data_IF_904507565020
#
_entry.id   IF_904507565020
#
_cell.length_a   1.000
_cell.length_b   1.000
_cell.length_c   1.000
_cell.angle_alpha   90.00
_cell.angle_beta   90.00
_cell.angle_gamma   90.00
#
_symmetry.space_group_name_H-M   'P 1'
#
loop_
_entity.id
_entity.type
_entity.pdbx_description
1 polymer ?
#
# COMPACT_ATOMS: atom_id res chain seq x y z
N UNK A 1 -1.39 -12.19 0.82
CA UNK A 1 -1.63 -12.30 -0.76
C UNK A 1 -2.72 -12.09 -0.50
N UNK A 2 -3.72 -11.60 -1.45
CA UNK A 2 -4.95 -11.15 -1.59
C UNK A 2 -5.87 -12.20 -2.27
N UNK A 3 -6.94 -13.03 -1.98
CA UNK A 3 -7.53 -13.96 -3.05
C UNK A 3 -9.21 -13.29 -3.24
N UNK A 4 -9.80 -14.20 -4.66
CA UNK A 4 -11.06 -13.41 -4.74
C UNK A 4 -11.74 -14.72 -5.31
N UNK A 5 -12.32 -14.70 -4.49
CA UNK A 5 -13.67 -16.29 -4.67
C UNK A 5 -14.70 -16.43 -5.67
N UNK A 6 -14.53 -17.13 -6.66
CA UNK A 6 -15.05 -17.22 -7.93
C UNK A 6 -14.60 -16.59 -8.72
N UNK A 7 -13.67 -15.88 -8.80
CA UNK A 7 -12.54 -15.19 -9.95
C UNK A 7 -11.29 -16.11 -10.51
N UNK A 8 -11.31 -15.79 -11.77
CA UNK A 8 -9.87 -16.66 -12.58
C UNK A 8 -9.06 -15.75 -13.09
N UNK A 9 -8.24 -15.89 -13.96
CA UNK A 9 -7.21 -15.13 -14.07
C UNK A 9 -7.52 -13.55 -14.85
N UNK A 10 -8.40 -14.10 -15.04
CA UNK A 10 -9.31 -12.72 -15.88
C UNK A 10 -9.98 -11.55 -15.44
N UNK A 11 -9.70 -11.71 -13.51
CA UNK A 11 -10.36 -10.54 -12.86
C UNK A 11 -9.70 -9.32 -13.28
N UNK A 12 -8.68 -8.88 -13.21
CA UNK A 12 -8.09 -8.01 -13.66
C UNK A 12 -9.21 -7.20 -15.16
N UNK A 13 -9.57 -7.85 -16.03
CA UNK A 13 -9.94 -7.91 -17.41
C UNK A 13 -11.57 -7.24 -17.27
N UNK A 14 -12.49 -8.92 -16.89
CA UNK A 14 -13.73 -8.94 -17.03
C UNK A 14 -14.17 -9.72 -15.29
N UNK A 15 -13.52 -9.62 -14.58
CA UNK A 15 -13.82 -10.04 -13.27
C UNK A 15 -14.98 -9.16 -12.74
N UNK A 16 -16.11 -9.74 -11.58
CA UNK A 16 -17.12 -8.62 -10.92
C UNK A 16 -16.52 -7.43 -10.74
N UNK A 17 -17.34 -6.54 -11.18
CA UNK A 17 -16.85 -4.59 -11.08
C UNK A 17 -16.67 -4.64 -9.48
N UNK A 18 -17.23 -5.03 -8.62
CA UNK A 18 -16.83 -4.87 -7.30
C UNK A 18 -15.24 -5.27 -6.86
N UNK A 19 -15.04 -6.38 -7.01
CA UNK A 19 -13.45 -7.41 -6.84
C UNK A 19 -12.80 -6.62 -7.50
N UNK A 20 -13.09 -6.08 -9.30
CA UNK A 20 -11.64 -5.07 -9.75
C UNK A 20 -11.51 -3.82 -9.13
N UNK A 21 -12.51 -2.91 -8.39
CA UNK A 21 -12.78 -1.74 -7.78
C UNK A 21 -11.36 -2.54 -6.07
N UNK A 22 -12.05 -3.44 -5.66
CA UNK A 22 -11.30 -3.85 -4.34
C UNK A 22 -9.70 -4.37 -4.35
N UNK A 23 -9.39 -5.13 -5.16
CA UNK A 23 -7.81 -5.23 -5.95
C UNK A 23 -7.41 -4.05 -6.45
N UNK A 24 -7.86 -3.17 -7.06
CA UNK A 24 -7.18 -1.83 -7.50
C UNK A 24 -6.90 -1.06 -5.86
N UNK A 25 -8.05 -0.80 -4.61
CA UNK A 25 -7.53 -0.33 -4.14
C UNK A 25 -6.17 -1.09 -3.09
N UNK A 26 -6.43 -2.00 -2.79
CA UNK A 26 -5.02 -2.76 -2.33
C UNK A 26 -3.86 -2.66 -3.17
N UNK A 27 -3.42 -2.49 -4.51
CA UNK A 27 -2.86 -1.95 -5.26
C UNK A 27 -1.96 -1.02 -4.75
N UNK A 28 -3.28 -0.39 -4.55
CA UNK A 28 -2.74 1.44 -4.15
C UNK A 28 -2.33 1.56 -3.08
N UNK A 29 -2.61 1.20 -2.06
CA UNK A 29 -2.65 1.12 -0.31
C UNK A 29 -1.02 0.38 -0.26
N UNK A 30 -0.70 -0.65 -1.15
CA UNK A 30 0.20 -1.03 -1.02
C UNK A 30 1.65 -0.24 -1.62
N UNK A 31 1.04 0.67 -2.40
CA UNK A 31 1.95 1.60 -3.02
C UNK A 31 2.23 2.56 -1.92
N UNK A 32 1.12 3.15 -1.13
CA UNK A 32 1.29 3.88 -0.16
C UNK A 32 2.23 3.49 1.02
N UNK A 33 1.73 2.45 1.15
CA UNK A 33 2.60 2.09 2.25
C UNK A 33 4.39 1.95 2.28
N UNK A 34 4.64 1.64 1.10
CA UNK A 34 5.96 1.13 0.42
C UNK A 34 6.74 1.90 -0.16
N UNK A 35 5.80 2.99 -0.52
CA UNK A 35 6.73 4.18 -1.59
C UNK A 35 6.83 5.22 -1.03
N UNK A 36 5.27 5.67 -0.15
CA UNK A 36 4.93 7.06 0.12
C UNK A 36 4.92 7.05 1.66
N UNK A 37 5.32 5.88 2.43
CA UNK A 37 5.58 5.99 3.74
C UNK A 37 4.38 6.46 4.68
N UNK A 38 3.11 6.06 3.95
CA UNK A 38 1.26 6.55 4.75
C UNK A 38 1.48 5.21 5.63
N UNK A 39 0.99 5.86 6.93
CA UNK A 39 0.54 4.92 7.72
C UNK A 39 -1.24 4.28 7.82
N UNK A 40 -0.76 2.88 6.92
CA UNK A 40 -2.03 2.42 7.25
C UNK A 40 -1.91 0.96 6.86
N UNK A 41 -2.91 0.63 8.68
CA UNK A 41 -3.07 -0.47 9.05
C UNK A 41 -4.03 -1.68 9.09
N UNK A 42 -4.35 -1.42 7.26
CA UNK A 42 -5.16 -2.46 6.18
C UNK A 42 -4.59 -3.67 6.39
N UNK A 43 -3.14 -3.95 6.55
CA UNK A 43 -2.52 -5.52 6.49
C UNK A 43 -2.28 -5.43 7.70
N UNK A 44 -2.27 -4.71 8.63
CA UNK A 44 -2.01 -5.25 10.02
C UNK A 44 -2.89 -6.76 10.52
N UNK A 45 -2.28 -7.94 10.19
CA UNK A 45 -2.70 -8.58 11.13
C UNK A 45 -2.41 -9.11 12.63
N UNK A 46 -3.24 -9.28 13.45
CA UNK A 46 -2.80 -9.31 14.58
C UNK A 46 -2.15 -11.22 14.68
N UNK A 47 -0.54 -10.67 15.22
CA UNK A 47 -0.24 -12.56 15.30
C UNK A 47 0.59 -13.14 13.88
N UNK A 48 0.79 -11.97 12.95
CA UNK A 48 1.76 -12.15 11.59
C UNK A 48 2.88 -11.42 12.00
N UNK A 49 3.78 -11.96 12.59
CA UNK A 49 4.80 -11.65 12.81
C UNK A 49 6.19 -10.79 11.36
N UNK A 50 5.35 -9.81 10.97
CA UNK A 50 5.60 -8.80 10.14
C UNK A 50 6.66 -8.14 10.63
N UNK A 51 7.99 -7.72 9.86
CA UNK A 51 9.21 -6.99 10.57
C UNK A 51 8.99 -5.53 10.88
N UNK A 52 9.38 -5.39 11.70
CA UNK A 52 8.87 -3.64 12.36
C UNK A 52 9.16 -2.65 11.74
N UNK A 53 8.62 -2.33 10.46
CA UNK A 53 8.57 -1.16 10.01
C UNK A 53 8.20 0.32 11.13
N UNK A 54 9.43 0.53 12.06
CA UNK A 54 9.79 1.76 12.53
C UNK A 54 10.89 1.91 13.49
N UNK A 55 11.31 1.03 13.21
CA UNK A 55 12.95 0.91 13.86
C UNK A 55 13.75 1.27 13.53
N UNK A 56 14.18 2.35 12.52
CA UNK A 56 14.77 2.66 11.78
C UNK A 56 14.65 4.24 10.68
N UNK A 57 13.72 4.93 11.05
CA UNK A 57 14.72 6.53 10.54
C UNK A 57 14.66 7.77 11.75
N UNK A 58 15.92 7.49 12.34
CA UNK A 58 16.25 8.92 13.29
C UNK A 58 16.46 10.20 12.14
N UNK A 59 16.08 10.28 11.16
CA UNK A 59 16.25 11.40 9.80
C UNK A 59 15.55 11.60 9.37
N UNK A 60 14.41 11.71 8.89
CA UNK A 60 13.74 12.49 8.18
C UNK A 60 13.88 14.21 8.40
N UNK A 61 14.81 14.69 7.24
CA UNK A 61 14.92 16.10 7.25
C UNK A 61 14.30 16.27 6.27
N UNK A 62 14.01 15.62 5.93
CA UNK A 62 13.04 15.86 4.23
C UNK A 62 11.36 16.66 4.51
N UNK A 63 12.03 17.93 5.36
CA UNK A 63 10.59 18.82 5.46
C UNK A 63 10.68 19.72 4.74
N UNK A 64 9.62 19.95 3.30
CA UNK A 64 10.26 21.10 2.14
C UNK A 64 10.43 22.37 2.60
N UNK A 65 11.49 22.83 1.90
CA UNK A 65 11.53 24.05 1.54
C UNK A 65 12.94 24.38 1.41
N UNK A 66 13.40 24.50 -0.06
CA UNK A 66 13.25 26.10 -0.61
C UNK A 66 13.14 25.78 -2.58
N UNK A 67 12.88 25.74 -3.57
CA UNK A 67 13.46 26.18 -4.35
C UNK A 67 13.81 27.94 -4.89
N UNK A 68 14.32 27.99 -5.41
CA UNK A 68 15.12 29.48 -6.41
C UNK A 68 15.78 30.35 -5.47
N UNK A 69 17.27 29.84 -6.05
CA UNK A 69 18.17 30.08 -6.22
C UNK A 69 18.39 30.92 -8.08
N UNK A 70 18.06 32.65 -8.10
CA UNK A 70 17.92 33.73 -9.06
C UNK A 70 16.35 33.96 -8.40
#
# INVERSE_FOLDING_TARGET
>A
MIRFPGESHELSRSGGPWHRVERLQHIINWFDIHLQGKELHLYDIPGSEAPPKSAADPGNPGGGARNSLE
#
